data_IF_818493428267
#
_entry.id   IF_818493428267
#
_cell.length_a   1.000
_cell.length_b   1.000
_cell.length_c   1.000
_cell.angle_alpha   90.00
_cell.angle_beta   90.00
_cell.angle_gamma   90.00
#
_symmetry.space_group_name_H-M   'P 1'
#
loop_
_entity.id
_entity.type
_entity.pdbx_description
1 polymer ?
#
# COMPACT_ATOMS: atom_id res chain seq x y z
N UNK A 1 0.92 21.49 3.03
CA UNK A 1 -0.34 20.41 3.75
C UNK A 1 0.41 19.56 2.62
N UNK A 2 0.93 18.22 2.48
CA UNK A 2 0.73 16.89 1.68
C UNK A 2 0.12 15.88 1.83
N UNK A 3 -0.69 15.16 1.19
CA UNK A 3 -1.51 13.61 1.06
C UNK A 3 -0.40 12.73 0.52
N UNK A 4 0.25 12.14 0.98
CA UNK A 4 1.69 10.85 0.68
C UNK A 4 1.14 9.78 1.38
N UNK A 5 1.81 8.80 0.83
CA UNK A 5 1.60 7.46 1.42
C UNK A 5 3.07 6.99 1.62
N UNK A 6 3.74 7.59 2.60
CA UNK A 6 4.71 7.69 3.58
C UNK A 6 5.27 6.28 3.71
N UNK A 7 6.71 5.96 4.26
CA UNK A 7 6.73 5.23 5.48
C UNK A 7 7.04 5.78 6.98
N UNK A 8 6.30 5.41 7.95
CA UNK A 8 6.21 6.16 9.14
C UNK A 8 7.33 5.05 9.83
N UNK A 9 8.39 5.22 10.41
CA UNK A 9 9.67 4.49 11.16
C UNK A 9 9.47 4.82 12.78
N UNK A 10 9.29 3.98 13.67
CA UNK A 10 8.97 3.74 14.96
C UNK A 10 10.71 3.46 15.89
N UNK A 11 10.33 3.95 16.59
CA UNK A 11 12.01 4.38 17.69
C UNK A 11 12.02 2.85 18.73
N UNK A 12 12.69 2.78 19.07
CA UNK A 12 13.03 1.46 19.93
C UNK A 12 12.07 1.07 21.20
N UNK A 13 10.99 2.51 21.87
CA UNK A 13 9.99 2.33 22.40
C UNK A 13 9.01 2.60 21.34
N UNK A 14 8.43 2.01 20.48
CA UNK A 14 7.15 1.79 19.78
C UNK A 14 6.73 3.21 19.53
N UNK A 15 7.51 4.17 19.15
CA UNK A 15 6.58 5.96 19.11
C UNK A 15 7.27 6.06 17.44
N UNK A 16 6.22 6.35 16.60
CA UNK A 16 6.93 7.36 15.23
C UNK A 16 7.36 8.16 15.04
N UNK A 17 8.88 8.23 14.69
CA UNK A 17 10.04 9.01 14.92
C UNK A 17 10.53 9.62 13.18
N UNK A 18 10.01 8.99 12.05
CA UNK A 18 10.57 9.82 10.50
C UNK A 18 9.47 9.23 10.05
N UNK A 19 9.25 9.88 9.13
CA UNK A 19 8.74 9.86 7.75
C UNK A 19 9.40 9.68 6.59
N UNK A 20 9.36 8.80 5.71
CA UNK A 20 10.20 8.41 4.52
C UNK A 20 9.33 8.59 3.58
N UNK A 21 9.12 9.63 3.12
CA UNK A 21 8.82 9.37 1.37
C UNK A 21 9.19 8.73 0.63
N UNK A 22 8.44 8.28 -0.97
CA UNK A 22 8.87 7.65 -1.63
C UNK A 22 10.26 7.32 -2.79
N UNK A 23 10.27 9.49 -2.97
CA UNK A 23 11.51 9.67 -3.38
C UNK A 23 13.06 9.35 -2.33
N UNK A 24 12.67 8.74 -0.73
CA UNK A 24 13.71 8.74 0.16
C UNK A 24 13.96 10.28 1.10
N UNK A 25 13.27 11.05 1.15
CA UNK A 25 13.45 11.48 1.53
C UNK A 25 12.85 11.62 3.52
N UNK A 26 14.01 11.61 4.34
CA UNK A 26 13.70 11.43 5.35
C UNK A 26 13.02 12.62 6.33
N UNK A 27 12.18 12.61 6.97
CA UNK A 27 11.23 13.81 7.96
C UNK A 27 11.57 13.22 9.00
N UNK A 28 11.95 14.10 10.15
CA UNK A 28 11.94 14.17 11.62
C UNK A 28 10.48 14.40 12.13
N UNK A 29 10.27 13.76 12.55
CA UNK A 29 8.23 14.05 13.11
C UNK A 29 8.10 14.95 13.81
N UNK A 30 8.29 16.35 14.30
CA UNK A 30 7.87 16.85 15.64
C UNK A 30 6.79 16.19 16.44
N UNK A 31 7.24 16.00 17.63
CA UNK A 31 6.74 15.34 19.07
C UNK A 31 5.11 15.79 18.91
N UNK A 32 4.17 14.63 19.04
CA UNK A 32 2.85 14.91 19.31
C UNK A 32 2.24 13.52 19.91
N UNK A 33 1.49 13.35 20.62
CA UNK A 33 0.46 12.20 20.78
C UNK A 33 -0.43 11.75 20.06
N UNK A 34 -0.58 10.62 20.03
CA UNK A 34 -1.16 9.58 19.20
C UNK A 34 0.16 8.65 18.34
N UNK A 35 1.35 8.74 18.36
CA UNK A 35 2.24 8.35 17.65
C UNK A 35 2.92 6.90 18.77
N UNK A 36 2.27 6.48 19.52
CA UNK A 36 3.30 5.38 20.70
C UNK A 36 2.02 4.50 20.34
N UNK A 37 2.89 3.16 21.10
CA UNK A 37 1.78 1.92 20.89
C UNK A 37 2.17 0.98 19.62
N UNK A 38 3.33 1.43 19.03
CA UNK A 38 3.49 0.94 17.67
C UNK A 38 4.49 0.07 18.19
N UNK A 39 5.14 -1.44 17.23
CA UNK A 39 6.53 -2.16 17.56
C UNK A 39 7.52 -1.61 17.56
N UNK A 40 8.38 -1.71 18.10
CA UNK A 40 9.73 -1.42 18.10
C UNK A 40 10.68 -1.18 17.03
N UNK A 41 11.52 -0.48 16.90
CA UNK A 41 12.12 -0.05 15.61
C UNK A 41 11.65 -1.16 14.08
N UNK A 42 10.26 -0.32 13.84
CA UNK A 42 9.81 -1.20 12.24
C UNK A 42 9.39 -0.16 11.65
N UNK A 43 8.94 -0.50 10.21
CA UNK A 43 7.93 0.37 9.96
C UNK A 43 6.80 0.20 9.12
N UNK A 44 6.16 1.73 8.75
CA UNK A 44 4.13 0.96 8.82
C UNK A 44 4.62 1.97 7.18
N UNK A 45 3.54 1.24 6.83
CA UNK A 45 2.99 1.88 5.66
C UNK A 45 1.55 2.68 6.02
N UNK A 46 1.89 4.21 5.20
CA UNK A 46 0.82 4.87 6.37
C UNK A 46 0.38 5.57 5.04
N UNK A 47 -1.41 6.90 5.08
CA UNK A 47 -1.34 7.80 4.19
C UNK A 47 -1.41 8.86 5.51
N UNK A 48 -0.94 9.61 4.97
CA UNK A 48 -0.36 10.71 6.11
C UNK A 48 -0.18 12.32 5.14
N UNK A 49 -1.33 13.40 5.95
CA UNK A 49 -1.11 14.49 5.98
C UNK A 49 0.07 14.72 7.02
N UNK A 50 1.05 15.51 6.16
CA UNK A 50 2.57 16.06 6.92
C UNK A 50 2.33 18.01 6.09
N UNK A 51 3.05 18.82 6.61
CA UNK A 51 3.73 19.69 6.36
C UNK A 51 5.00 20.10 6.73
N UNK A 52 6.25 19.77 5.85
CA UNK A 52 7.24 20.67 6.64
C UNK A 52 7.40 21.73 7.05
N UNK A 53 8.49 21.57 7.79
CA UNK A 53 8.63 22.91 9.02
C UNK A 53 9.78 24.13 8.75
N UNK A 54 10.62 23.02 7.86
CA UNK A 54 12.09 23.83 7.61
C UNK A 54 12.25 24.29 6.25
N UNK A 55 12.59 24.68 5.58
CA UNK A 55 12.98 25.14 4.47
C UNK A 55 14.42 25.14 3.76
N UNK A 56 15.29 24.80 4.72
CA UNK A 56 16.86 24.58 4.46
C UNK A 56 17.15 23.25 4.46
N UNK A 57 17.76 23.47 3.41
CA UNK A 57 18.59 22.23 2.68
C UNK A 57 19.74 21.57 3.80
N UNK A 58 20.15 22.38 4.15
CA UNK A 58 21.48 22.44 5.26
C UNK A 58 20.75 21.98 6.67
N UNK A 59 19.63 22.38 7.20
CA UNK A 59 18.67 21.68 8.16
C UNK A 59 18.55 20.43 8.21
N UNK A 60 18.38 19.66 9.55
CA UNK A 60 17.51 18.38 9.41
C UNK A 60 16.12 18.82 9.03
N UNK A 61 15.44 17.77 8.26
CA UNK A 61 14.37 18.07 7.48
C UNK A 61 13.38 17.94 8.87
N UNK A 62 12.32 18.47 9.02
CA UNK A 62 11.77 18.46 10.19
C UNK A 62 9.96 18.94 9.63
N UNK A 63 9.17 18.16 10.10
CA UNK A 63 8.04 17.84 9.44
C UNK A 63 6.73 17.64 10.81
N UNK A 64 5.98 19.07 10.52
CA UNK A 64 4.50 18.62 11.28
C UNK A 64 3.77 17.29 10.72
N UNK A 65 3.20 16.63 11.70
CA UNK A 65 2.08 15.56 11.37
C UNK A 65 0.44 15.91 11.50
N UNK A 66 -0.42 15.98 11.16
CA UNK A 66 -1.61 16.44 11.12
C UNK A 66 -2.95 15.13 11.07
N UNK A 67 -2.38 14.21 10.28
CA UNK A 67 -3.46 13.13 10.13
C UNK A 67 -2.04 11.75 9.79
N UNK A 68 -2.42 10.46 10.09
CA UNK A 68 -1.93 9.55 9.62
C UNK A 68 -2.45 8.02 10.32
N UNK A 69 -3.02 7.27 9.42
CA UNK A 69 -3.30 6.12 8.98
C UNK A 69 -2.59 5.21 8.18
N UNK A 70 -2.83 3.74 9.39
CA UNK A 70 -2.15 2.93 8.44
C UNK A 70 -2.62 2.20 6.93
N UNK A 71 -1.75 2.00 5.89
CA UNK A 71 -2.10 1.00 4.93
C UNK A 71 -2.13 -0.37 5.14
N UNK A 72 -3.08 -1.34 4.43
CA UNK A 72 -2.52 -2.42 4.06
C UNK A 72 -1.59 -2.90 3.34
N UNK A 73 -1.04 -3.49 3.92
CA UNK A 73 0.51 -3.55 2.40
C UNK A 73 0.98 -4.89 2.74
N UNK A 74 0.39 -5.98 2.64
CA UNK A 74 0.97 -7.45 3.36
C UNK A 74 1.57 -7.93 1.61
N UNK A 75 3.06 -8.42 2.05
CA UNK A 75 3.59 -9.24 1.02
C UNK A 75 2.72 -10.15 0.04
N UNK A 76 2.67 -10.42 -1.34
CA UNK A 76 1.83 -11.04 -1.84
C UNK A 76 2.25 -12.55 -1.56
N UNK A 77 1.30 -13.42 -1.30
CA UNK A 77 1.23 -15.01 -1.32
C UNK A 77 0.71 -15.53 -2.40
N UNK A 78 1.31 -16.55 -2.68
CA UNK A 78 0.96 -17.45 -3.74
C UNK A 78 -0.21 -18.18 -3.34
N UNK A 79 -1.30 -18.38 -4.88
CA UNK A 79 -2.43 -18.98 -4.92
C UNK A 79 -2.47 -20.00 -3.84
N UNK A 80 -1.25 -20.94 -3.61
CA UNK A 80 -1.64 -21.90 -3.11
C UNK A 80 -1.32 -22.07 -1.76
N UNK A 81 -1.44 -20.42 -1.16
CA UNK A 81 -1.28 -20.36 0.57
C UNK A 81 -3.07 -19.74 0.84
N UNK A 82 -4.19 -19.91 -0.25
CA UNK A 82 -4.91 -19.24 -0.10
C UNK A 82 -6.07 -20.82 0.21
N UNK A 83 -6.76 -20.55 1.48
CA UNK A 83 -7.96 -22.28 0.96
C UNK A 83 -9.18 -21.51 0.06
N UNK A 84 -9.72 -20.41 0.04
CA UNK A 84 -10.11 -20.02 -1.07
C UNK A 84 -9.67 -18.65 -1.86
N UNK A 85 -9.96 -18.81 -2.96
CA UNK A 85 -9.68 -17.43 -3.50
C UNK A 85 -10.79 -16.72 -3.89
N UNK A 86 -11.23 -15.35 -3.26
CA UNK A 86 -12.02 -14.48 -3.14
C UNK A 86 -11.78 -13.27 -3.94
N UNK A 87 -12.49 -12.70 -4.74
CA UNK A 87 -12.43 -11.47 -5.01
C UNK A 87 -13.94 -10.67 -5.79
N UNK A 88 -13.83 -10.23 -4.62
CA UNK A 88 -15.30 -9.69 -4.13
C UNK A 88 -14.80 -7.77 -5.12
N UNK A 89 -16.16 -7.64 -5.79
CA UNK A 89 -15.88 -6.67 -6.61
C UNK A 89 -15.43 -5.01 -5.51
N UNK A 90 -14.83 -4.25 -6.47
CA UNK A 90 -14.53 -3.07 -5.46
C UNK A 90 -14.35 -2.24 -7.09
N UNK A 91 -14.52 -0.46 -6.33
CA UNK A 91 -14.44 0.48 -7.36
C UNK A 91 -12.96 0.67 -7.04
N UNK A 92 -12.42 1.25 -8.40
CA UNK A 92 -11.09 1.89 -8.54
C UNK A 92 -10.83 3.15 -8.57
N UNK A 93 -10.48 4.08 -7.37
CA UNK A 93 -10.57 5.57 -7.39
C UNK A 93 -9.51 6.21 -8.46
N UNK A 94 -7.66 5.32 -8.01
CA UNK A 94 -6.75 5.06 -8.31
C UNK A 94 -5.57 4.24 -7.84
N UNK A 95 -5.24 4.32 -8.90
CA UNK A 95 -3.92 2.92 -8.48
C UNK A 95 -2.46 3.68 -9.88
N UNK A 96 -1.12 3.09 -9.16
CA UNK A 96 -0.01 3.91 -9.35
C UNK A 96 0.86 3.02 -9.01
N UNK A 97 2.22 3.82 -9.58
CA UNK A 97 3.48 3.17 -9.88
C UNK A 97 4.18 4.11 -8.41
N UNK A 98 4.39 4.03 -7.24
CA UNK A 98 5.15 4.49 -6.46
C UNK A 98 6.26 4.07 -6.60
N UNK A 99 7.69 4.24 -6.01
CA UNK A 99 9.33 4.12 -5.91
C UNK A 99 9.19 2.63 -5.30
N UNK A 100 8.77 1.91 -4.37
CA UNK A 100 8.71 0.59 -3.79
C UNK A 100 7.78 -0.15 -3.98
N UNK A 101 6.46 0.66 -4.01
CA UNK A 101 5.00 0.32 -4.14
C UNK A 101 4.15 0.84 -5.43
N UNK A 102 3.38 -0.63 -5.39
CA UNK A 102 1.84 -0.22 -6.59
C UNK A 102 0.82 0.14 -5.21
N UNK A 103 0.17 1.59 -5.54
CA UNK A 103 -0.42 1.90 -4.97
C UNK A 103 -1.84 2.23 -5.18
N UNK A 104 -3.30 1.90 -4.42
CA UNK A 104 -4.31 1.75 -4.79
C UNK A 104 -5.25 2.43 -3.59
N UNK A 105 -5.91 3.16 -4.40
CA UNK A 105 -6.45 3.79 -3.59
C UNK A 105 -8.51 3.46 -4.67
N UNK A 106 -9.02 2.95 -3.17
CA UNK A 106 -10.36 2.19 -3.93
C UNK A 106 -11.14 2.74 -3.14
N UNK A 107 -12.78 2.77 -3.50
CA UNK A 107 -14.15 2.74 -2.97
C UNK A 107 -14.79 1.33 -2.97
N UNK A 108 -15.27 0.52 -1.52
CA UNK A 108 -15.82 -0.30 -1.39
C UNK A 108 -17.11 -0.08 -0.54
N UNK A 109 -18.20 -0.85 -0.97
CA UNK A 109 -18.83 -0.89 -0.25
C UNK A 109 -19.29 -1.24 0.69
N UNK A 110 -19.58 -1.39 1.71
CA UNK A 110 -19.61 -1.80 3.31
C UNK A 110 -20.27 -1.34 4.18
N UNK A 111 -21.02 -2.01 5.24
CA UNK A 111 -21.88 -1.53 6.28
C UNK A 111 -21.09 -1.80 8.01
N UNK A 112 -21.30 -3.16 8.21
CA UNK A 112 -20.52 -3.73 9.35
C UNK A 112 -19.91 -4.58 9.44
N UNK A 113 -19.56 -5.07 8.78
CA UNK A 113 -18.70 -6.81 8.74
C UNK A 113 -17.27 -6.05 8.51
N UNK A 114 -16.50 -6.71 8.77
CA UNK A 114 -14.93 -6.45 8.70
C UNK A 114 -14.37 -7.60 7.33
N UNK A 115 -14.27 -6.26 5.81
CA UNK A 115 -13.80 -6.84 4.87
C UNK A 115 -12.20 -7.64 4.85
N UNK A 116 -11.69 -8.66 4.19
CA UNK A 116 -10.29 -8.92 4.56
C UNK A 116 -9.60 -8.76 3.29
N UNK A 117 -8.63 -8.06 2.92
CA UNK A 117 -7.84 -7.46 1.54
C UNK A 117 -6.32 -8.29 1.66
N UNK A 118 -5.94 -9.02 0.47
CA UNK A 118 -4.53 -9.44 0.12
C UNK A 118 -4.38 -9.35 -0.95
N UNK A 119 -3.27 -9.85 -1.44
CA UNK A 119 -2.46 -9.71 -2.68
C UNK A 119 -2.13 -10.78 -3.22
N UNK A 120 -2.48 -11.73 -4.10
CA UNK A 120 -2.39 -13.05 -4.92
C UNK A 120 -1.25 -12.69 -5.66
N UNK A 121 0.04 -13.76 -5.34
CA UNK A 121 1.18 -14.16 -6.65
C UNK A 121 0.54 -15.30 -7.30
N UNK A 122 -0.03 -14.98 -8.69
CA UNK A 122 -0.82 -16.02 -9.45
C UNK A 122 0.60 -16.61 -10.22
N UNK A 123 1.30 -15.93 -10.42
CA UNK A 123 2.36 -16.72 -11.53
C UNK A 123 3.64 -15.12 -11.46
N UNK A 124 4.99 -16.04 -11.56
CA UNK A 124 6.16 -14.83 -12.33
C UNK A 124 6.46 -15.69 -13.90
N UNK A 125 6.33 -14.99 -14.75
CA UNK A 125 6.36 -15.79 -15.69
C UNK A 125 7.63 -15.26 -16.47
N UNK A 126 8.72 -16.26 -16.86
CA UNK A 126 9.77 -15.80 -17.81
C UNK A 126 9.51 -16.04 -19.32
N UNK A 127 9.51 -15.19 -20.53
CA UNK A 127 9.14 -15.37 -21.80
C UNK A 127 10.34 -14.34 -22.21
N UNK A 128 11.19 -15.27 -22.76
CA UNK A 128 12.53 -14.75 -24.42
C UNK A 128 13.46 -13.55 -23.43
N UNK A 129 13.52 -14.11 -21.88
CA UNK A 129 14.34 -12.96 -20.99
C UNK A 129 14.03 -11.44 -20.12
N UNK A 130 12.14 -11.47 -20.95
CA UNK A 130 11.62 -10.70 -20.20
C UNK A 130 10.39 -11.41 -19.18
N UNK A 131 10.63 -10.47 -18.00
CA UNK A 131 9.84 -11.33 -16.93
C UNK A 131 8.05 -10.35 -16.93
N UNK A 132 6.88 -11.10 -16.55
CA UNK A 132 5.66 -10.90 -15.97
C UNK A 132 5.54 -11.45 -14.87
N UNK A 133 5.20 -10.51 -14.20
CA UNK A 133 4.27 -10.65 -12.50
C UNK A 133 2.92 -10.59 -12.75
N UNK A 134 2.40 -11.95 -12.44
CA UNK A 134 0.55 -11.58 -12.12
C UNK A 134 0.09 -11.68 -11.13
N UNK A 135 -0.29 -10.52 -10.38
CA UNK A 135 -1.06 -10.14 -8.95
C UNK A 135 -2.46 -10.46 -9.23
N UNK A 136 -3.30 -10.45 -8.28
CA UNK A 136 -4.24 -10.34 -7.91
C UNK A 136 -5.12 -9.79 -6.81
N UNK A 137 -6.21 -8.96 -6.97
CA UNK A 137 -6.48 -8.37 -5.46
C UNK A 137 -7.37 -9.78 -4.85
N UNK A 138 -6.82 -9.75 -3.86
CA UNK A 138 -7.47 -10.75 -2.83
C UNK A 138 -8.49 -9.26 -2.13
N UNK A 139 -9.76 -10.02 -2.16
CA UNK A 139 -10.83 -9.15 -1.14
C UNK A 139 -11.96 -10.07 -0.78
N UNK A 140 -12.38 -10.10 0.47
CA UNK A 140 -13.44 -10.84 1.22
C UNK A 140 -14.11 -9.96 1.54
N UNK A 141 -15.76 -9.59 1.01
CA UNK A 141 -16.21 -8.87 1.86
C UNK A 141 -16.57 -9.50 3.02
N UNK A 142 -16.86 -10.76 3.40
CA UNK A 142 -17.42 -11.43 4.71
C UNK A 142 -19.03 -10.99 4.84
N UNK A 143 -19.25 -11.41 4.14
CA UNK A 143 -20.77 -11.26 3.99
C UNK A 143 -21.59 -9.98 4.07
N UNK A 144 -20.69 -9.37 4.39
CA UNK A 144 -21.38 -7.89 4.45
C UNK A 144 -22.29 -7.04 3.25
N UNK A 145 -23.05 -6.16 3.80
CA UNK A 145 -23.86 -5.54 3.12
C UNK A 145 -23.66 -4.49 2.59
N UNK A 146 -23.79 -4.42 1.06
CA UNK A 146 -23.70 -2.96 0.47
C UNK A 146 -24.02 -1.97 0.59
N UNK A 147 -23.97 -1.01 1.82
CA UNK A 147 -24.26 -0.25 2.76
C UNK A 147 -23.48 1.26 2.12
N UNK A 148 -23.03 1.18 2.32
CA UNK A 148 -22.24 3.23 2.17
C UNK A 148 -20.72 2.80 1.68
N UNK A 149 -20.19 3.50 0.53
CA UNK A 149 -19.06 3.73 0.28
C UNK A 149 -17.80 4.41 1.49
N UNK A 150 -16.91 3.07 1.14
CA UNK A 150 -15.50 3.65 2.19
C UNK A 150 -14.49 3.90 1.48
N UNK A 151 -13.12 4.26 1.52
CA UNK A 151 -12.26 4.55 0.71
C UNK A 151 -10.92 3.63 1.67
N UNK A 152 -10.30 3.20 0.92
CA UNK A 152 -9.45 1.65 1.08
C UNK A 152 -8.18 2.16 0.67
N UNK A 153 -7.05 2.14 1.34
CA UNK A 153 -5.33 2.55 0.97
C UNK A 153 -5.17 0.53 1.01
N UNK A 154 -4.57 0.61 -0.03
CA UNK A 154 -3.96 -0.90 0.29
C UNK A 154 -2.20 -0.15 -0.93
N UNK A 155 -1.11 -0.86 -0.67
CA UNK A 155 -0.13 -0.92 -1.13
C UNK A 155 0.40 -1.80 -1.48
N UNK A 156 1.13 -2.27 -2.77
CA UNK A 156 1.45 -3.55 -3.31
C UNK A 156 3.07 -3.48 -2.75
N UNK A 157 3.83 -3.97 -1.59
CA UNK A 157 4.99 -4.04 -1.64
C UNK A 157 6.11 -4.56 -2.70
N UNK A 158 6.52 -3.68 -3.71
CA UNK A 158 6.97 -4.32 -4.67
C UNK A 158 8.70 -5.00 -4.30
N UNK A 159 9.01 -4.26 -3.28
CA UNK A 159 10.46 -4.41 -3.01
C UNK A 159 10.72 -5.93 -2.46
N UNK A 160 9.75 -6.52 -2.23
CA UNK A 160 9.78 -7.82 -2.22
C UNK A 160 10.19 -8.94 -3.06
N UNK A 161 10.07 -7.86 -4.53
CA UNK A 161 10.64 -8.29 -5.67
C UNK A 161 12.35 -8.06 -5.95
N UNK A 162 12.42 -7.11 -5.46
CA UNK A 162 14.33 -6.79 -6.09
C UNK A 162 15.06 -7.77 -6.42
N UNK A 163 15.05 -9.12 -5.63
CA UNK A 163 16.15 -10.05 -6.05
C UNK A 163 15.20 -10.64 -7.23
N UNK A 164 14.40 -10.26 -7.82
CA UNK A 164 13.24 -11.61 -8.65
C UNK A 164 13.16 -10.83 -9.65
N UNK A 165 12.73 -9.56 -10.30
CA UNK A 165 12.24 -8.27 -11.15
C UNK A 165 13.06 -7.62 -11.39
N UNK A 166 13.43 -7.03 -12.65
CA UNK A 166 14.35 -6.36 -12.96
C UNK A 166 13.88 -4.98 -13.74
N UNK A 167 14.68 -3.67 -13.62
CA UNK A 167 13.48 -2.59 -14.01
C UNK A 167 13.50 -2.63 -15.62
N UNK A 168 12.24 -2.26 -15.88
CA UNK A 168 11.45 -2.39 -17.24
C UNK A 168 10.24 -3.88 -17.12
N UNK A 169 10.22 -4.70 -16.23
CA UNK A 169 9.66 -6.21 -16.12
C UNK A 169 8.20 -5.62 -16.13
N UNK A 170 7.74 -6.81 -16.44
CA UNK A 170 5.93 -6.12 -16.29
C UNK A 170 5.70 -6.74 -15.29
N UNK A 171 4.31 -5.82 -14.63
CA UNK A 171 3.19 -6.41 -13.81
C UNK A 171 2.05 -6.01 -14.13
N UNK A 172 1.71 -7.27 -13.95
CA UNK A 172 -0.28 -7.43 -14.59
C UNK A 172 -1.22 -7.52 -13.32
N UNK A 173 -1.71 -6.37 -12.96
CA UNK A 173 -2.27 -6.44 -11.86
C UNK A 173 -3.92 -6.55 -11.81
N UNK A 174 -4.37 -7.89 -11.31
CA UNK A 174 -5.99 -8.22 -11.94
C UNK A 174 -6.52 -7.44 -10.53
N UNK A 175 -8.16 -6.84 -11.35
CA UNK A 175 -8.71 -6.29 -10.01
C UNK A 175 -10.19 -6.63 -10.52
N UNK A 176 -11.12 -7.19 -9.51
CA UNK A 176 -13.04 -7.04 -10.14
C UNK A 176 -13.75 -6.09 -9.71
N UNK A 177 -13.79 -5.27 -10.71
CA UNK A 177 -14.69 -3.99 -10.44
C UNK A 177 -16.22 -4.23 -10.24
N UNK A 178 -17.00 -3.28 -9.94
CA UNK A 178 -18.62 -3.76 -9.51
C UNK A 178 -18.91 -3.39 -10.95
N UNK A 179 -18.73 -2.15 -11.63
CA UNK A 179 -19.02 -1.86 -13.26
C UNK A 179 -18.28 -3.33 -14.56
N UNK A 180 -16.93 -3.67 -14.63
CA UNK A 180 -16.40 -4.03 -15.43
C UNK A 180 -16.42 -5.95 -15.15
N UNK A 181 -16.70 -6.58 -13.88
CA UNK A 181 -15.95 -7.37 -13.66
C UNK A 181 -14.46 -7.71 -13.74
N UNK A 182 -13.92 -8.68 -13.61
CA UNK A 182 -12.41 -8.86 -13.65
C UNK A 182 -11.69 -8.33 -14.68
N UNK A 183 -10.72 -7.35 -14.46
CA UNK A 183 -9.81 -6.00 -15.04
C UNK A 183 -8.62 -6.36 -14.93
N UNK A 184 -7.82 -6.23 -16.14
CA UNK A 184 -6.37 -5.56 -15.49
C UNK A 184 -5.12 -4.45 -16.09
N UNK A 185 -4.87 -4.24 -14.93
CA UNK A 185 -3.61 -3.08 -15.10
C UNK A 185 -2.26 -3.17 -15.17
N UNK A 186 -2.05 -2.78 -16.32
CA UNK A 186 -0.71 -3.09 -16.80
C UNK A 186 0.49 -1.72 -15.88
N UNK A 187 1.61 -2.47 -15.27
CA UNK A 187 2.78 -1.60 -14.45
C UNK A 187 3.94 -2.19 -15.43
N UNK A 188 4.87 -1.16 -14.48
CA UNK A 188 6.91 -1.42 -14.93
C UNK A 188 7.21 -1.58 -13.59
N UNK A 189 8.24 -2.51 -13.63
CA UNK A 189 9.20 -2.78 -12.13
C UNK A 189 10.04 -2.02 -12.43
#
# INVERSE_FOLDING_TARGET
LHDALPILKTDHTGTGRYLITDEGTEWRIQSRTGLDGLAPDTTYRTVTMYAPLTDSEEAEKEAMLYNTQLVISPVPLSESKFKEIKTDPVAIQSIWRGRNYLNLILQVKVKDQKHGYHFIENKLENKDGEQTLYLTLYHDRNNDIEGFNRKVYLSVPLWAYAGKLHKGDKIVFNIRTYKEGMTSRIFYF
#
